data_IF_543132880345
#
_entry.id   IF_543132880345
#
_cell.length_a   1.000
_cell.length_b   1.000
_cell.length_c   1.000
_cell.angle_alpha   90.00
_cell.angle_beta   90.00
_cell.angle_gamma   90.00
#
_symmetry.space_group_name_H-M   'P 1'
#
loop_
_entity.id
_entity.type
_entity.pdbx_description
1 polymer ?
#
# COMPACT_ATOMS: atom_id res chain seq x y z
N UNK A 1 -11.23 -26.71 6.14
CA UNK A 1 -9.69 -26.71 6.00
C UNK A 1 -9.31 -25.02 6.50
N UNK A 2 -9.06 -24.74 7.82
CA UNK A 2 -8.20 -23.45 7.82
C UNK A 2 -7.10 -22.86 6.80
N UNK A 3 -7.50 -22.44 5.37
CA UNK A 3 -6.51 -21.90 4.82
C UNK A 3 -5.88 -20.59 5.41
N UNK A 4 -4.71 -20.68 6.00
CA UNK A 4 -3.59 -19.58 6.41
C UNK A 4 -4.13 -18.68 4.83
N UNK A 5 -4.54 -17.49 4.92
CA UNK A 5 -4.09 -16.40 3.82
C UNK A 5 -2.34 -16.22 3.31
N UNK A 6 -2.32 -16.65 2.61
CA UNK A 6 -0.84 -16.43 1.74
C UNK A 6 -0.86 -15.02 2.08
N UNK A 7 0.09 -14.28 2.73
CA UNK A 7 0.23 -13.10 2.80
C UNK A 7 1.08 -12.20 1.83
N UNK A 8 1.48 -12.68 0.56
CA UNK A 8 1.85 -12.46 -0.71
C UNK A 8 0.81 -12.22 -1.65
N UNK A 9 -0.64 -12.97 -1.13
CA UNK A 9 -1.62 -13.03 -2.25
C UNK A 9 -2.22 -11.35 -1.41
N UNK A 10 -2.99 -10.98 -2.39
CA UNK A 10 -4.52 -9.95 -2.24
C UNK A 10 -5.48 -10.37 -1.24
N UNK A 11 -5.60 -11.79 -1.45
CA UNK A 11 -6.69 -12.52 -0.09
C UNK A 11 -6.00 -11.76 1.31
N UNK A 12 -4.65 -11.47 1.68
CA UNK A 12 -4.57 -11.22 2.93
C UNK A 12 -4.70 -9.36 3.15
N UNK A 13 -4.91 -8.89 1.99
CA UNK A 13 -4.94 -7.13 2.30
C UNK A 13 -6.61 -7.10 1.68
N UNK A 14 -7.04 -7.97 0.98
CA UNK A 14 -8.23 -7.90 0.70
C UNK A 14 -9.91 -7.48 1.11
N UNK A 15 -9.51 -7.33 2.22
CA UNK A 15 -10.64 -6.51 4.01
C UNK A 15 -9.97 -5.47 4.06
N UNK A 16 -9.95 -4.52 3.50
CA UNK A 16 -10.49 -3.95 1.83
C UNK A 16 -9.53 -2.88 2.11
N UNK A 17 -8.82 -2.78 1.00
CA UNK A 17 -7.73 -1.83 0.80
C UNK A 17 -8.46 -0.40 0.22
N UNK A 18 -10.01 -1.04 -0.96
CA UNK A 18 -10.52 -0.11 -1.56
C UNK A 18 -11.74 0.41 -0.08
N UNK A 19 -12.02 -0.30 0.55
CA UNK A 19 -12.79 0.28 1.93
C UNK A 19 -12.76 0.82 2.92
N UNK A 20 -10.83 0.73 2.91
CA UNK A 20 -9.93 1.71 3.92
C UNK A 20 -9.89 3.24 3.32
N UNK A 21 -9.47 2.85 1.80
CA UNK A 21 -9.71 4.36 0.76
C UNK A 21 -10.72 4.87 0.74
N UNK A 22 -11.86 4.10 0.46
CA UNK A 22 -13.12 5.15 0.49
C UNK A 22 -13.29 5.70 1.97
N UNK A 23 -12.96 5.06 2.86
CA UNK A 23 -13.27 5.64 4.43
C UNK A 23 -12.19 7.04 4.68
N UNK A 24 -11.06 6.75 3.87
CA UNK A 24 -10.39 7.65 4.46
C UNK A 24 -10.29 8.92 3.47
N UNK A 25 -10.63 8.54 1.97
CA UNK A 25 -11.23 9.60 1.24
C UNK A 25 -12.22 10.76 1.55
N UNK A 26 -13.43 9.73 2.55
CA UNK A 26 -14.44 10.28 2.70
C UNK A 26 -13.82 11.16 3.87
N UNK A 27 -13.47 10.95 4.69
CA UNK A 27 -12.88 11.67 6.13
C UNK A 27 -11.66 12.85 5.87
N UNK A 28 -11.41 12.77 4.43
CA UNK A 28 -10.88 13.77 4.00
C UNK A 28 -11.43 14.47 3.15
N UNK A 29 -12.65 14.83 3.19
CA UNK A 29 -13.68 15.45 2.33
C UNK A 29 -14.01 15.26 1.07
N UNK A 30 -13.47 14.19 0.65
CA UNK A 30 -14.08 13.20 -0.72
C UNK A 30 -15.24 13.10 -0.63
N UNK A 31 -16.19 13.55 -1.26
CA UNK A 31 -17.74 13.12 -1.02
C UNK A 31 -18.42 13.32 -2.47
N UNK A 32 -17.78 13.65 -3.36
CA UNK A 32 -18.28 13.31 -5.02
C UNK A 32 -17.84 12.09 -5.54
N UNK A 33 -19.16 11.28 -5.60
CA UNK A 33 -18.78 9.72 -5.99
C UNK A 33 -17.76 10.09 -7.71
N UNK A 34 -18.16 10.95 -8.22
CA UNK A 34 -16.86 11.06 -9.23
C UNK A 34 -15.40 10.86 -8.79
N UNK A 35 -15.19 11.79 -7.88
CA UNK A 35 -14.32 12.06 -7.18
C UNK A 35 -13.23 11.17 -6.52
N UNK A 36 -14.54 10.65 -5.43
CA UNK A 36 -14.28 9.16 -5.17
C UNK A 36 -13.65 8.32 -6.18
N UNK A 37 -14.13 7.40 -6.87
CA UNK A 37 -14.09 7.01 -8.45
C UNK A 37 -12.54 7.53 -8.93
N UNK A 38 -11.95 8.48 -9.43
CA UNK A 38 -11.21 8.94 -10.05
C UNK A 38 -9.65 8.62 -9.21
N UNK A 39 -10.17 8.79 -7.51
CA UNK A 39 -9.24 8.84 -6.52
C UNK A 39 -8.62 7.25 -6.66
N UNK A 40 -9.48 6.63 -6.26
CA UNK A 40 -9.66 5.53 -6.12
C UNK A 40 -9.21 4.52 -7.15
N UNK A 41 -9.52 4.84 -8.51
CA UNK A 41 -8.23 4.38 -9.63
C UNK A 41 -6.78 4.91 -9.81
N UNK A 42 -6.81 6.03 -9.60
CA UNK A 42 -5.53 6.63 -8.99
C UNK A 42 -4.22 5.61 -8.03
N UNK A 43 -4.58 5.45 -7.27
CA UNK A 43 -4.56 4.71 -5.88
C UNK A 43 -3.98 3.26 -6.35
N UNK A 44 -5.01 2.53 -7.00
CA UNK A 44 -5.27 0.86 -7.50
C UNK A 44 -4.01 1.04 -8.20
N UNK A 45 -3.61 2.14 -9.93
CA UNK A 45 -3.15 2.07 -10.66
C UNK A 45 -1.19 2.14 -9.61
N UNK A 46 -1.17 2.94 -9.02
CA UNK A 46 0.01 3.33 -8.00
C UNK A 46 0.26 2.13 -6.81
N UNK A 47 -1.06 1.37 -6.11
CA UNK A 47 -0.54 0.39 -5.43
C UNK A 47 0.06 -0.81 -6.25
N UNK A 48 -0.81 -1.42 -7.19
CA UNK A 48 -1.08 -2.56 -7.93
C UNK A 48 -0.90 -2.59 -9.37
N UNK A 49 -0.21 -1.40 -10.02
CA UNK A 49 -0.27 -1.28 -11.47
C UNK A 49 -1.64 -1.53 -12.29
N UNK A 50 -2.96 -0.90 -11.68
CA UNK A 50 -3.80 -1.60 -12.18
C UNK A 50 -4.42 -2.89 -12.54
N UNK A 51 -3.48 -3.25 -11.39
CA UNK A 51 -4.21 -5.20 -11.31
C UNK A 51 -4.29 -5.90 -9.83
N UNK A 52 -5.32 -4.96 -9.38
CA UNK A 52 -5.38 -5.42 -8.03
C UNK A 52 -5.69 -7.15 -7.68
N UNK A 53 -6.67 -7.49 -8.84
CA UNK A 53 -7.28 -8.51 -8.63
C UNK A 53 -6.06 -9.66 -8.52
N UNK A 54 -5.40 -9.69 -9.54
CA UNK A 54 -4.03 -10.77 -9.64
C UNK A 54 -2.50 -10.01 -9.22
N UNK A 55 -2.52 -8.70 -8.46
CA UNK A 55 -1.60 -8.76 -7.66
C UNK A 55 -1.02 -9.80 -6.71
N UNK A 56 0.38 -9.80 -6.86
CA UNK A 56 1.08 -11.45 -5.84
C UNK A 56 3.02 -10.64 -5.60
N UNK A 57 3.02 -10.26 -5.17
CA UNK A 57 4.61 -9.69 -4.38
C UNK A 57 5.71 -11.17 -5.16
N UNK A 58 6.30 -10.31 -5.78
CA UNK A 58 7.25 -11.53 -6.16
C UNK A 58 8.33 -11.39 -5.35
N UNK A 59 8.98 -9.97 -4.30
CA UNK A 59 10.00 -10.27 -3.62
C UNK A 59 10.03 -9.72 -2.74
N UNK A 60 10.65 -9.62 -1.52
CA UNK A 60 10.94 -8.78 -0.53
C UNK A 60 10.72 -6.78 -0.59
N UNK A 61 11.56 -6.93 -1.76
CA UNK A 61 11.13 -5.34 -2.10
C UNK A 61 9.94 -4.98 -2.43
N UNK A 62 9.22 -5.25 -3.29
CA UNK A 62 7.87 -5.45 -3.90
C UNK A 62 7.14 -5.64 -2.31
N UNK A 63 7.16 -6.31 -2.07
CA UNK A 63 6.39 -5.95 -0.91
C UNK A 63 6.28 -5.44 0.33
N UNK A 64 7.41 -4.70 0.74
CA UNK A 64 7.97 -3.81 1.61
C UNK A 64 7.66 -2.50 0.99
N UNK A 65 7.73 -2.17 -0.45
CA UNK A 65 7.62 -0.81 -1.06
C UNK A 65 5.91 -0.84 -0.92
N UNK A 66 4.88 -1.53 -1.44
CA UNK A 66 3.39 -1.77 -1.40
C UNK A 66 3.66 -1.41 -0.11
N UNK A 67 4.14 -2.04 1.34
CA UNK A 67 3.60 -1.38 2.58
C UNK A 67 3.70 0.45 3.16
N UNK A 68 5.13 0.25 2.53
CA UNK A 68 5.22 1.85 2.55
C UNK A 68 4.36 2.81 1.53
N UNK A 69 3.69 3.20 0.40
CA UNK A 69 2.82 3.36 0.03
C UNK A 69 1.73 3.37 0.36
N UNK A 70 1.13 2.28 0.79
CA UNK A 70 0.13 1.89 1.36
C UNK A 70 -0.10 3.25 2.72
N UNK A 71 1.05 2.88 4.07
CA UNK A 71 0.92 3.74 5.41
C UNK A 71 0.94 4.99 4.59
N UNK A 72 1.79 5.73 3.63
CA UNK A 72 2.43 6.86 3.51
C UNK A 72 0.61 7.52 3.15
N UNK A 73 -0.06 7.06 2.04
CA UNK A 73 -1.22 7.64 1.42
C UNK A 73 -1.52 7.50 2.24
N UNK A 74 -2.45 6.53 3.38
CA UNK A 74 -3.11 6.88 4.24
C UNK A 74 -2.86 7.97 5.47
N UNK A 75 -1.25 8.03 5.95
CA UNK A 75 -0.69 9.23 6.65
C UNK A 75 -1.22 10.60 6.11
N UNK A 76 -1.13 10.52 4.83
CA UNK A 76 -1.11 12.06 4.10
C UNK A 76 -3.08 12.47 4.02
N UNK A 77 -4.03 11.33 3.70
CA UNK A 77 -5.06 11.24 3.33
C UNK A 77 -5.93 11.85 5.33
N UNK A 78 -5.44 11.38 5.79
CA UNK A 78 -5.59 11.15 7.23
C UNK A 78 -4.97 12.84 7.75
N UNK A 79 -4.35 13.60 6.73
CA UNK A 79 -3.98 15.24 6.89
C UNK A 79 -4.76 15.43 6.01
N UNK A 80 -5.86 15.10 5.72
CA UNK A 80 -6.75 16.05 4.89
C UNK A 80 -6.26 16.26 3.09
N UNK A 81 -5.11 15.86 2.98
CA UNK A 81 -4.06 16.13 1.11
C UNK A 81 -4.83 15.10 0.23
N UNK A 82 -5.81 15.41 -0.25
CA UNK A 82 -6.50 14.61 -1.18
C UNK A 82 -5.91 14.82 -2.75
N UNK A 83 -5.25 15.59 -2.97
CA UNK A 83 -4.41 15.63 -4.12
C UNK A 83 -3.61 14.53 -4.70
N UNK A 84 -3.72 13.17 -5.01
CA UNK A 84 -3.47 12.06 -4.87
C UNK A 84 -1.95 11.89 -5.84
N UNK A 85 -1.91 12.64 -6.78
CA UNK A 85 -0.45 13.11 -7.76
C UNK A 85 0.40 13.38 -6.54
N UNK A 86 0.03 14.60 -6.28
CA UNK A 86 0.87 15.36 -5.54
C UNK A 86 1.59 14.39 -3.91
N UNK A 87 0.41 13.49 -3.31
CA UNK A 87 1.00 12.55 -2.52
C UNK A 87 2.33 11.42 -3.06
N UNK A 88 1.25 10.79 -4.31
CA UNK A 88 2.39 10.19 -4.85
C UNK A 88 3.84 10.76 -5.02
N UNK A 89 3.88 12.26 -5.48
CA UNK A 89 5.24 12.66 -5.74
C UNK A 89 5.89 12.93 -4.49
N UNK A 90 5.28 13.20 -3.19
CA UNK A 90 6.33 13.27 -1.61
C UNK A 90 6.55 12.12 -1.19
N UNK A 91 5.86 10.69 -2.26
CA UNK A 91 6.36 9.34 -1.30
C UNK A 91 7.50 9.13 -2.33
N UNK A 92 7.33 9.78 -3.48
CA UNK A 92 9.18 9.57 -3.70
C UNK A 92 9.88 9.94 -3.85
N UNK A 93 9.55 11.07 -3.21
CA UNK A 93 10.85 11.83 -2.88
C UNK A 93 11.68 11.53 -1.03
N UNK A 94 10.69 10.54 -0.27
CA UNK A 94 10.56 10.16 0.75
C UNK A 94 11.25 9.12 0.35
N UNK A 95 10.84 8.21 -0.10
CA UNK A 95 11.53 6.90 -0.28
C UNK A 95 12.90 6.73 -0.10
N UNK A 96 14.01 7.55 -0.19
CA UNK A 96 15.54 7.58 -0.28
C UNK A 96 15.89 7.45 0.91
N UNK A 97 15.02 8.16 1.87
CA UNK A 97 15.69 8.38 3.46
C UNK A 97 14.58 7.50 4.49
N UNK A 98 13.89 6.56 3.41
CA UNK A 98 12.82 6.33 4.83
C UNK A 98 12.39 4.75 4.68
N UNK A 99 12.89 4.28 3.18
CA UNK A 99 12.85 2.67 2.98
C UNK A 99 13.84 2.16 2.37
N UNK A 100 14.83 3.20 1.68
CA UNK A 100 16.09 2.43 0.16
C UNK A 100 16.98 1.94 1.27
N UNK A 101 17.50 2.22 3.12
CA UNK A 101 18.11 1.11 3.48
C UNK A 101 17.48 0.20 3.88
N UNK A 102 16.29 -0.16 4.24
CA UNK A 102 15.19 -1.36 4.62
C UNK A 102 15.34 -1.94 3.46
N UNK A 103 15.09 -1.86 2.23
CA UNK A 103 15.15 -2.35 1.06
C UNK A 103 16.57 -3.13 0.97
N UNK A 104 17.76 -2.23 0.79
CA UNK A 104 19.21 -2.98 0.70
C UNK A 104 19.70 -3.90 1.53
N UNK A 105 18.89 -4.04 2.80
CA UNK A 105 19.30 -4.51 4.10
C UNK A 105 18.46 -5.81 3.97
N UNK A 106 17.61 -5.92 2.83
CA UNK A 106 16.91 -7.46 2.65
C UNK A 106 16.57 -7.90 1.61
N UNK A 107 17.39 -7.28 0.73
CA UNK A 107 17.09 -7.58 -1.02
C UNK A 107 17.96 -9.00 -1.16
N UNK A 108 18.98 -9.71 -0.64
CA UNK A 108 19.03 -10.90 -0.35
C UNK A 108 18.21 -11.66 0.27
N UNK A 109 17.16 -11.57 1.13
CA UNK A 109 16.47 -12.04 1.73
C UNK A 109 15.14 -12.70 1.30
N UNK A 110 14.68 -14.17 1.07
CA UNK A 110 13.43 -14.35 0.43
C UNK A 110 12.80 -14.02 1.56
N UNK A 111 11.22 -13.91 0.58
CA UNK A 111 10.04 -13.36 0.80
C UNK A 111 9.79 -14.01 2.16
N UNK A 112 9.35 -15.30 1.99
CA UNK A 112 9.34 -16.22 3.71
C UNK A 112 9.64 -15.65 4.81
N UNK A 113 11.09 -15.34 4.37
CA UNK A 113 11.55 -14.62 5.95
C UNK A 113 11.26 -13.35 6.19
N UNK A 114 10.68 -12.40 5.66
CA UNK A 114 10.38 -11.06 5.61
C UNK A 114 9.14 -10.89 6.45
N UNK A 115 8.04 -12.22 5.63
CA UNK A 115 6.63 -12.09 6.07
C UNK A 115 6.86 -13.09 7.47
N UNK A 116 7.84 -13.64 7.66
CA UNK A 116 7.80 -14.36 9.51
C UNK A 116 8.37 -13.69 10.00
N UNK A 117 9.26 -12.12 9.83
CA UNK A 117 9.85 -10.97 10.56
C UNK A 117 8.25 -9.86 10.62
N UNK A 118 8.34 -9.81 12.00
CA UNK A 118 7.29 -8.92 12.26
C UNK A 118 7.26 -7.43 11.68
N UNK A 119 8.05 -7.41 10.64
CA UNK A 119 7.92 -6.12 9.41
C UNK A 119 6.32 -6.29 8.79
N UNK A 120 6.24 -7.39 8.59
CA UNK A 120 4.65 -7.76 8.20
C UNK A 120 3.22 -7.23 9.24
N UNK A 121 4.06 -7.64 10.34
CA UNK A 121 2.84 -7.38 11.58
C UNK A 121 2.86 -5.90 12.11
N UNK A 122 3.97 -5.05 12.36
CA UNK A 122 4.09 -3.95 13.31
C UNK A 122 3.50 -2.67 11.85
N UNK A 123 2.90 -2.94 10.65
CA UNK A 123 2.14 -2.24 9.75
C UNK A 123 0.52 -2.42 10.23
N UNK A 124 0.27 -3.43 11.08
CA UNK A 124 -1.23 -3.27 11.66
C UNK A 124 -1.45 -2.03 12.67
#
# INVERSE_FOLDING_TARGET
>A
MDIKPDPRSVDHLIRDWRHRTLTLLTQAGVTEATDIIEKSQLLEAYFFDGNFKNFEAQDSETLIFLNFKMKMVRFYLGKNITNIPKIIEMIAELKPYFLDHIIESVKDKPLSEIMKDRYGANFY
#
